data_IF_147627366651
#
_entry.id   IF_147627366651
#
_cell.length_a   1.000
_cell.length_b   1.000
_cell.length_c   1.000
_cell.angle_alpha   90.00
_cell.angle_beta   90.00
_cell.angle_gamma   90.00
#
_symmetry.space_group_name_H-M   'P 1'
#
loop_
_entity.id
_entity.type
_entity.pdbx_description
1 polymer ?
#
# COMPACT_ATOMS: atom_id res chain seq x y z
N UNK A 1 -46.86 19.63 31.50
CA UNK A 1 -45.40 19.69 31.17
C UNK A 1 -44.68 19.65 29.83
N UNK A 2 -44.80 20.79 29.37
CA UNK A 2 -44.23 20.77 27.44
C UNK A 2 -42.86 20.59 27.77
N UNK A 3 -41.93 19.58 27.25
CA UNK A 3 -40.48 19.32 27.12
C UNK A 3 -40.52 20.12 25.65
N UNK A 4 -39.71 21.09 25.86
CA UNK A 4 -39.16 21.83 24.60
C UNK A 4 -37.55 20.98 24.59
N UNK A 5 -37.63 20.21 23.82
CA UNK A 5 -36.44 19.76 23.32
C UNK A 5 -35.59 20.70 22.18
N UNK A 6 -34.28 20.99 23.16
CA UNK A 6 -33.62 22.51 21.82
C UNK A 6 -33.44 21.09 20.55
N UNK A 7 -33.92 21.79 19.89
CA UNK A 7 -33.87 21.57 17.94
C UNK A 7 -32.00 21.54 18.02
N UNK A 8 -31.30 22.32 18.58
CA UNK A 8 -29.84 22.00 18.13
C UNK A 8 -28.81 21.03 19.21
N UNK A 9 -29.61 20.71 19.81
CA UNK A 9 -29.16 19.23 20.72
C UNK A 9 -29.55 18.11 19.94
N UNK A 10 -30.67 17.93 19.37
CA UNK A 10 -31.22 17.22 18.12
C UNK A 10 -30.39 16.87 17.00
N UNK A 11 -30.03 17.57 16.05
CA UNK A 11 -29.49 17.56 15.00
C UNK A 11 -27.43 17.45 15.15
N UNK A 12 -27.47 17.67 16.56
CA UNK A 12 -25.61 17.48 16.97
C UNK A 12 -25.92 15.90 17.07
N UNK A 13 -26.90 14.98 17.63
CA UNK A 13 -27.05 13.61 18.20
C UNK A 13 -27.04 12.65 16.39
N UNK A 14 -28.29 13.54 15.95
CA UNK A 14 -28.07 12.75 14.87
C UNK A 14 -27.21 13.23 13.77
N UNK A 15 -26.33 14.18 13.43
CA UNK A 15 -25.01 14.30 12.97
C UNK A 15 -24.30 13.08 13.56
N UNK A 16 -24.02 12.94 14.28
CA UNK A 16 -23.05 11.67 15.26
C UNK A 16 -23.73 10.45 15.01
N UNK A 17 -25.12 10.07 14.62
CA UNK A 17 -25.53 9.14 14.28
C UNK A 17 -26.00 8.30 12.72
N UNK A 18 -25.26 9.33 12.08
CA UNK A 18 -24.63 9.04 10.20
C UNK A 18 -23.54 8.83 10.38
N UNK A 19 -23.00 7.65 9.88
CA UNK A 19 -21.88 7.93 9.16
C UNK A 19 -20.75 6.95 10.68
N UNK A 20 -21.22 6.19 10.97
CA UNK A 20 -20.42 4.63 11.75
C UNK A 20 -21.58 3.46 11.20
N UNK A 21 -21.42 3.57 10.04
CA UNK A 21 -21.48 1.69 8.95
C UNK A 21 -19.87 1.23 9.65
N UNK A 22 -20.70 -0.33 10.94
CA UNK A 22 -19.23 -0.51 10.78
C UNK A 22 -18.97 -0.96 9.10
N UNK A 23 -17.49 -0.75 8.83
CA UNK A 23 -17.18 -0.77 7.33
C UNK A 23 -16.94 -2.43 7.33
N UNK A 24 -18.52 -2.88 7.04
CA UNK A 24 -18.64 -4.63 6.89
C UNK A 24 -17.11 -4.87 5.66
N UNK A 25 -16.26 -5.61 5.79
CA UNK A 25 -15.81 -5.99 4.78
C UNK A 25 -16.12 -5.99 3.01
N UNK A 26 -16.08 -5.43 2.16
CA UNK A 26 -16.34 -5.88 0.52
C UNK A 26 -15.58 -5.70 -0.37
N UNK A 27 -15.90 -5.62 -1.64
CA UNK A 27 -15.41 -5.50 -2.38
C UNK A 27 -15.20 -3.90 -3.13
N UNK A 28 -15.59 -2.91 -2.22
CA UNK A 28 -15.36 -1.63 -2.38
C UNK A 28 -14.31 -1.12 -1.55
N UNK A 29 -13.51 0.18 -2.36
CA UNK A 29 -12.72 0.91 -1.65
C UNK A 29 -13.05 1.07 -0.14
N UNK A 30 -13.41 0.14 1.16
CA UNK A 30 -13.22 0.86 2.12
C UNK A 30 -12.44 0.28 3.43
N UNK A 31 -11.57 0.07 2.89
CA UNK A 31 -10.33 0.12 3.68
C UNK A 31 -9.08 1.02 3.13
N UNK A 32 -8.88 2.21 3.11
CA UNK A 32 -7.85 2.93 2.52
C UNK A 32 -6.89 2.65 3.85
N UNK A 33 -5.69 2.76 2.85
CA UNK A 33 -4.14 2.95 3.24
C UNK A 33 -4.24 3.81 3.90
N UNK A 34 -3.44 3.69 5.25
CA UNK A 34 -3.02 4.35 6.39
C UNK A 34 -1.92 4.77 6.20
N UNK A 35 -1.18 6.16 6.12
CA UNK A 35 0.11 6.61 6.88
C UNK A 35 0.92 5.97 7.97
N UNK A 36 1.54 5.20 8.09
CA UNK A 36 2.56 5.10 9.34
C UNK A 36 3.39 5.34 9.53
N UNK A 37 4.30 6.05 8.25
CA UNK A 37 5.29 7.04 8.54
C UNK A 37 5.66 8.03 7.84
N UNK A 38 5.55 9.23 8.11
CA UNK A 38 6.21 10.35 7.49
C UNK A 38 6.94 10.73 7.96
N UNK A 39 8.03 11.67 7.27
CA UNK A 39 9.62 11.98 7.74
C UNK A 39 10.03 12.58 6.30
N UNK A 40 11.46 13.35 7.15
CA UNK A 40 12.27 14.61 5.78
C UNK A 40 13.59 14.06 6.61
N UNK A 41 14.11 14.09 5.77
CA UNK A 41 15.81 14.25 5.81
C UNK A 41 16.52 13.60 4.20
N UNK A 42 17.45 14.09 4.21
CA UNK A 42 18.94 14.15 3.00
C UNK A 42 18.72 12.71 2.88
N UNK A 43 18.57 11.86 1.93
CA UNK A 43 18.26 10.66 1.58
C UNK A 43 17.40 10.20 0.20
N UNK A 44 17.45 8.95 0.72
CA UNK A 44 16.24 8.44 -0.31
C UNK A 44 15.67 7.10 -0.61
N UNK A 45 14.79 6.21 -0.94
CA UNK A 45 13.91 4.88 -0.62
C UNK A 45 13.86 4.45 -1.97
N UNK A 46 13.59 2.52 -1.89
CA UNK A 46 13.77 1.95 -2.64
C UNK A 46 12.69 1.18 -1.83
N UNK A 47 11.74 0.32 -3.03
CA UNK A 47 11.06 -0.80 -2.87
C UNK A 47 11.60 -2.00 -3.63
N UNK A 48 11.41 -2.73 -3.60
CA UNK A 48 11.90 -4.28 -3.78
C UNK A 48 10.83 -5.31 -3.95
N UNK A 49 10.37 -6.20 -4.44
CA UNK A 49 9.62 -7.34 -4.42
C UNK A 49 10.74 -8.39 -4.31
N UNK A 50 11.88 -8.39 -4.58
CA UNK A 50 12.58 -9.30 -4.97
C UNK A 50 12.12 -10.19 -5.74
N UNK A 51 12.71 -11.99 -5.84
CA UNK A 51 12.12 -12.49 -6.83
C UNK A 51 11.04 -12.99 -6.39
N UNK A 52 10.17 -12.60 -5.71
CA UNK A 52 8.53 -13.11 -5.37
C UNK A 52 7.98 -13.89 -6.69
N UNK A 53 7.10 -15.03 -6.59
CA UNK A 53 6.74 -16.04 -7.23
C UNK A 53 5.18 -16.08 -6.63
N UNK A 54 3.85 -16.43 -7.05
CA UNK A 54 2.58 -16.76 -6.03
C UNK A 54 3.34 -18.19 -6.08
N UNK A 55 2.63 -18.71 -5.19
CA UNK A 55 3.37 -19.86 -4.33
C UNK A 55 2.44 -21.03 -4.56
N UNK A 56 1.28 -21.14 -4.88
CA UNK A 56 0.36 -21.82 -5.33
C UNK A 56 -0.38 -21.62 -3.41
N UNK A 57 -1.21 -22.66 -3.67
CA UNK A 57 -1.86 -22.96 -2.76
C UNK A 57 -0.61 -24.08 -1.16
N UNK A 58 -0.67 -23.14 -0.05
CA UNK A 58 0.56 -23.68 0.71
C UNK A 58 0.19 -24.76 1.96
N UNK A 59 -0.25 -25.84 1.79
CA UNK A 59 -0.16 -26.82 2.57
C UNK A 59 0.55 -26.91 4.42
N UNK A 60 -0.14 -27.31 4.95
CA UNK A 60 0.92 -27.78 6.59
C UNK A 60 2.18 -27.83 6.90
N UNK A 61 3.31 -27.04 6.59
CA UNK A 61 4.43 -27.50 7.05
C UNK A 61 5.72 -26.83 5.53
N UNK A 62 4.61 -26.48 4.52
CA UNK A 62 5.20 -26.20 3.19
C UNK A 62 5.42 -24.67 3.60
N UNK A 63 6.96 -24.33 2.80
CA UNK A 63 7.55 -23.26 3.16
C UNK A 63 7.67 -22.51 1.85
N UNK A 64 7.61 -20.96 1.54
CA UNK A 64 8.38 -20.27 0.56
C UNK A 64 8.99 -19.31 0.86
N UNK A 65 9.72 -18.67 -0.29
CA UNK A 65 11.34 -18.17 0.51
C UNK A 65 11.46 -17.33 -1.11
N UNK A 66 11.73 -15.85 -0.66
CA UNK A 66 11.63 -14.75 -1.43
C UNK A 66 13.17 -14.22 -1.00
N UNK A 67 13.96 -14.02 -2.01
CA UNK A 67 15.19 -13.11 -2.30
C UNK A 67 15.42 -11.92 -2.37
N UNK A 68 16.09 -11.21 -1.73
CA UNK A 68 16.20 -9.92 -1.41
C UNK A 68 17.89 -9.17 -2.58
N UNK A 69 18.34 -8.50 -2.62
CA UNK A 69 19.33 -8.02 -3.22
C UNK A 69 19.54 -6.46 -2.79
N UNK A 70 20.03 -6.44 -1.62
CA UNK A 70 20.24 -4.99 -0.65
C UNK A 70 21.63 -4.29 -0.97
N UNK A 71 21.51 -3.17 -2.13
CA UNK A 71 22.41 -2.21 -2.32
C UNK A 71 22.11 -1.16 -2.26
N UNK A 72 22.64 -0.68 -0.85
CA UNK A 72 22.35 1.16 -0.68
C UNK A 72 23.47 1.70 -1.43
N UNK A 73 22.84 3.46 -1.57
CA UNK A 73 23.47 3.82 -2.20
C UNK A 73 25.00 4.24 -1.56
N UNK A 74 25.70 4.74 -2.26
CA UNK A 74 27.00 5.03 -1.92
C UNK A 74 27.55 6.06 -0.59
N UNK A 75 27.63 5.43 0.78
CA UNK A 75 27.83 6.19 1.76
C UNK A 75 26.51 6.90 2.59
N UNK A 76 25.34 5.82 2.19
CA UNK A 76 23.99 5.88 3.03
C UNK A 76 24.31 4.35 3.58
N UNK A 77 23.34 5.15 4.60
CA UNK A 77 22.77 4.07 6.00
C UNK A 77 21.22 3.64 5.61
N UNK A 78 21.08 2.83 6.11
CA UNK A 78 19.29 2.35 6.30
C UNK A 78 18.93 2.42 7.70
N UNK A 79 18.07 3.40 7.07
CA UNK A 79 17.70 4.58 8.38
C UNK A 79 16.05 3.29 8.68
N UNK A 80 15.36 3.04 7.79
CA UNK A 80 14.25 2.26 8.23
C UNK A 80 14.11 0.90 7.21
N UNK A 81 13.44 -0.46 7.40
CA UNK A 81 13.90 -1.27 6.91
C UNK A 81 11.98 -2.09 7.14
N UNK A 82 11.47 -2.26 5.96
CA UNK A 82 9.90 -2.88 6.19
C UNK A 82 9.49 -4.00 5.14
N UNK A 83 9.81 -5.17 5.86
CA UNK A 83 9.30 -6.37 4.68
C UNK A 83 7.32 -6.25 5.19
N UNK A 84 7.34 -6.87 3.88
CA UNK A 84 5.83 -6.80 3.51
C UNK A 84 6.04 -8.38 3.37
N UNK A 85 4.40 -9.43 3.59
CA UNK A 85 4.32 -11.15 3.20
C UNK A 85 2.85 -10.45 2.70
N UNK A 86 2.66 -10.49 1.38
CA UNK A 86 1.12 -10.27 0.74
C UNK A 86 0.92 -12.14 0.66
N UNK A 87 -0.02 -12.61 0.99
CA UNK A 87 -1.12 -13.44 1.48
C UNK A 87 -2.63 -13.43 0.86
N UNK A 88 -3.12 -14.69 0.40
CA UNK A 88 -4.96 -14.89 0.04
C UNK A 88 -5.33 -16.16 0.22
N UNK A 89 -6.55 -16.01 -0.33
CA UNK A 89 -7.18 -17.43 -0.17
C UNK A 89 -6.71 -17.90 1.32
N UNK A 90 -6.70 -17.46 2.41
CA UNK A 90 -6.64 -17.74 3.19
C UNK A 90 -7.78 -19.06 4.08
N UNK A 91 -7.74 -20.17 4.17
CA UNK A 91 -8.48 -20.90 4.82
C UNK A 91 -8.19 -22.76 5.34
N UNK A 92 -9.73 -22.93 6.11
CA UNK A 92 -9.53 -24.22 6.73
C UNK A 92 -11.04 -25.13 5.92
N UNK A 93 -10.79 -25.95 5.26
CA UNK A 93 -11.87 -26.29 4.30
C UNK A 93 -12.71 -25.22 3.64
N UNK A 94 -13.83 -25.07 3.87
CA UNK A 94 -14.48 -23.64 3.30
C UNK A 94 -15.06 -22.30 3.96
N UNK A 95 -14.15 -22.36 5.47
CA UNK A 95 -14.12 -21.71 6.33
C UNK A 95 -13.06 -20.54 5.94
N UNK A 96 -13.16 -19.15 6.02
CA UNK A 96 -12.20 -18.18 5.75
C UNK A 96 -11.47 -18.04 7.21
N UNK A 97 -10.45 -18.57 7.44
CA UNK A 97 -9.36 -17.93 8.58
C UNK A 97 -8.44 -17.17 8.89
N UNK A 98 -7.63 -16.77 9.35
CA UNK A 98 -6.37 -15.72 9.25
C UNK A 98 -5.29 -17.01 8.96
N UNK A 99 -4.50 -16.75 8.36
CA UNK A 99 -3.70 -17.71 8.16
C UNK A 99 -2.51 -17.56 9.59
N UNK A 100 -1.67 -18.71 9.98
CA UNK A 100 -0.65 -19.40 10.78
C UNK A 100 -0.17 -19.74 10.08
N UNK A 101 1.59 -18.92 10.17
CA UNK A 101 2.93 -19.37 9.52
C UNK A 101 4.20 -18.79 10.35
N UNK A 102 4.90 -18.85 10.27
CA UNK A 102 6.27 -18.58 10.92
C UNK A 102 7.06 -18.24 10.06
N UNK A 103 7.68 -16.69 10.07
CA UNK A 103 8.56 -15.94 9.28
C UNK A 103 9.84 -15.92 10.02
N UNK A 104 10.83 -15.89 8.89
CA UNK A 104 12.47 -15.76 9.41
C UNK A 104 12.92 -14.71 8.20
N UNK A 105 13.71 -14.23 8.84
CA UNK A 105 15.03 -13.24 8.29
C UNK A 105 16.00 -13.87 7.88
N UNK A 106 16.91 -14.50 7.12
CA UNK A 106 18.15 -15.31 6.93
C UNK A 106 18.98 -14.22 6.17
N UNK A 107 20.06 -14.17 6.83
CA UNK A 107 21.54 -13.37 5.71
C UNK A 107 22.64 -13.76 6.30
N UNK A 108 23.51 -14.13 5.83
CA UNK A 108 24.84 -14.76 5.77
C UNK A 108 24.80 -15.70 6.66
N UNK A 109 24.47 -16.96 6.40
CA UNK A 109 24.32 -17.85 7.39
C UNK A 109 23.41 -17.76 8.82
N UNK A 110 23.58 -17.06 9.34
CA UNK A 110 22.34 -16.74 10.33
C UNK A 110 21.02 -16.64 9.72
N UNK A 111 19.67 -17.30 10.48
CA UNK A 111 18.44 -17.23 10.67
C UNK A 111 17.44 -16.25 11.88
N UNK A 112 17.14 -15.25 11.78
CA UNK A 112 16.11 -14.64 13.22
C UNK A 112 15.05 -14.88 13.18
N UNK A 113 14.04 -15.39 13.75
CA UNK A 113 12.70 -15.29 13.47
C UNK A 113 12.13 -13.75 13.54
N UNK A 114 10.85 -13.80 12.70
CA UNK A 114 9.89 -12.48 12.64
C UNK A 114 9.04 -12.27 13.80
N UNK A 115 9.00 -11.25 14.13
CA UNK A 115 7.62 -10.76 14.75
C UNK A 115 6.83 -9.97 13.89
N UNK A 116 5.53 -10.43 13.32
CA UNK A 116 4.69 -9.54 12.86
C UNK A 116 4.28 -8.26 13.66
N UNK A 117 4.61 -7.00 13.00
CA UNK A 117 4.49 -6.17 13.56
C UNK A 117 2.99 -5.50 13.69
N UNK A 118 2.39 -5.86 12.35
CA UNK A 118 0.72 -5.43 12.21
C UNK A 118 0.48 -6.46 10.76
N UNK A 119 -0.82 -6.80 10.89
CA UNK A 119 -2.01 -7.56 9.70
C UNK A 119 -2.62 -6.42 9.57
N UNK A 120 -2.30 -6.30 7.99
CA UNK A 120 -4.14 -5.59 7.14
C UNK A 120 -5.11 -7.04 6.77
N UNK A 121 -6.14 -6.69 6.72
CA UNK A 121 -6.93 -7.96 6.05
C UNK A 121 -8.00 -7.30 5.66
N UNK A 122 -8.49 -8.35 4.77
CA UNK A 122 -9.81 -7.98 3.95
C UNK A 122 -10.60 -9.38 3.27
N UNK A 123 -11.57 -9.39 2.93
CA UNK A 123 -12.45 -10.11 2.18
C UNK A 123 -13.39 -9.90 1.54
N UNK A 124 -13.79 -10.52 0.99
CA UNK A 124 -15.10 -10.34 -0.44
C UNK A 124 -16.39 -9.65 1.11
N UNK A 125 -16.44 -9.83 2.11
CA UNK A 125 -17.44 -9.42 2.82
C UNK A 125 -19.03 -9.39 2.54
N UNK A 126 -19.54 -10.66 1.94
CA UNK A 126 -20.91 -11.15 1.66
C UNK A 126 -20.77 -12.55 1.63
N UNK A 127 -21.67 -13.25 2.37
CA UNK A 127 -22.17 -14.25 2.20
C UNK A 127 -21.82 -14.88 1.02
N UNK A 128 -20.94 -16.41 1.06
CA UNK A 128 -20.65 -16.89 -0.26
C UNK A 128 -19.90 -17.82 -0.02
N UNK A 129 -19.81 -19.19 -1.21
CA UNK A 129 -19.17 -20.61 -0.58
C UNK A 129 -17.54 -20.23 -0.30
N UNK A 130 -16.83 -18.83 -1.24
CA UNK A 130 -15.56 -18.28 -1.29
C UNK A 130 -14.91 -17.28 -0.72
N UNK A 131 -15.47 -16.93 0.51
CA UNK A 131 -15.31 -15.51 1.61
C UNK A 131 -14.19 -16.00 2.21
N UNK A 132 -12.81 -16.17 1.52
CA UNK A 132 -11.78 -16.35 2.24
C UNK A 132 -10.76 -14.86 2.57
N UNK A 133 -10.18 -15.02 3.47
CA UNK A 133 -9.36 -13.75 3.62
C UNK A 133 -8.03 -13.47 3.10
N UNK A 134 -7.53 -11.94 2.64
CA UNK A 134 -6.63 -11.53 2.13
C UNK A 134 -6.32 -10.76 3.08
N UNK A 135 -4.52 -10.06 2.84
CA UNK A 135 -3.91 -9.53 3.85
C UNK A 135 -2.24 -9.35 3.69
N UNK A 136 -1.84 -8.44 4.27
CA UNK A 136 -0.53 -8.00 4.36
C UNK A 136 0.11 -8.31 5.75
N UNK A 137 1.00 -8.60 6.01
CA UNK A 137 1.86 -8.52 7.20
C UNK A 137 2.69 -7.98 7.05
N UNK A 138 3.03 -6.80 7.94
CA UNK A 138 4.28 -6.33 8.07
C UNK A 138 4.98 -6.44 9.25
N UNK A 139 6.62 -6.40 8.86
CA UNK A 139 7.52 -6.60 10.15
C UNK A 139 8.89 -5.25 10.09
N UNK A 140 9.03 -4.84 10.94
CA UNK A 140 10.13 -3.68 11.26
C UNK A 140 10.98 -4.63 11.04
N UNK A 141 12.37 -4.70 10.36
CA UNK A 141 13.30 -5.16 10.25
C UNK A 141 14.40 -4.35 10.09
N UNK A 142 14.68 -2.78 10.87
CA UNK A 142 15.45 -1.83 10.73
C UNK A 142 16.48 -2.11 11.74
N UNK A 143 16.18 -2.86 12.78
CA UNK A 143 17.57 -3.61 13.55
C UNK A 143 18.20 -4.75 12.86
N UNK A 144 17.73 -5.41 11.77
CA UNK A 144 18.10 -6.71 10.87
C UNK A 144 19.14 -6.49 9.85
N UNK A 145 18.68 -5.54 9.50
CA UNK A 145 18.91 -4.99 7.44
C UNK A 145 19.82 -3.75 8.22
N UNK A 146 21.07 -4.10 7.98
CA UNK A 146 21.90 -2.83 8.54
C UNK A 146 23.15 -2.26 7.54
N UNK A 147 23.49 -3.18 6.46
CA UNK A 147 24.42 -3.18 5.65
C UNK A 147 23.79 -3.98 4.34
N UNK A 148 24.97 -3.68 3.03
CA UNK A 148 24.57 -4.54 1.74
C UNK A 148 24.66 -5.65 1.84
N UNK A 149 23.60 -6.48 0.99
CA UNK A 149 23.99 -7.90 1.06
C UNK A 149 22.86 -8.47 0.42
N UNK A 150 22.79 -10.35 0.49
CA UNK A 150 21.62 -10.86 0.36
C UNK A 150 20.53 -11.62 1.51
N UNK A 151 19.70 -11.00 1.45
CA UNK A 151 18.42 -11.48 2.45
C UNK A 151 17.52 -12.17 1.99
N UNK A 152 16.67 -13.30 2.61
CA UNK A 152 16.04 -14.13 2.08
C UNK A 152 14.86 -13.86 3.39
N UNK A 153 13.57 -13.78 3.15
CA UNK A 153 12.56 -13.75 3.88
C UNK A 153 11.89 -15.39 3.56
N UNK A 154 11.99 -16.23 4.72
CA UNK A 154 11.15 -17.15 4.76
C UNK A 154 10.01 -17.48 5.30
N UNK A 155 9.17 -18.23 4.70
CA UNK A 155 7.98 -18.46 5.97
C UNK A 155 7.61 -19.77 5.96
N UNK A 156 6.99 -20.55 6.92
CA UNK A 156 6.49 -22.28 6.97
C UNK A 156 4.89 -21.93 7.41
N UNK A 157 4.04 -22.27 6.45
CA UNK A 157 2.82 -22.79 7.31
C UNK A 157 2.48 -23.76 8.32
N UNK A 158 1.94 -22.95 9.25
CA UNK A 158 2.11 -23.66 10.72
C UNK A 158 1.09 -24.05 11.57
N UNK A 159 -0.40 -23.67 10.37
CA UNK A 159 -1.88 -23.57 11.00
C UNK A 159 -2.31 -25.54 11.22
N UNK A 160 -1.40 -26.45 11.20
CA UNK A 160 -1.87 -27.45 11.15
C UNK A 160 -3.25 -28.31 9.66
N UNK A 161 -3.75 -29.13 9.97
CA UNK A 161 -4.58 -29.82 9.07
C UNK A 161 -5.18 -28.95 8.41
N UNK A 162 -5.26 -29.42 6.97
CA UNK A 162 -6.61 -28.33 6.48
C UNK A 162 -6.44 -26.91 6.24
N UNK A 163 -5.56 -25.99 6.91
CA UNK A 163 -5.04 -24.65 7.21
C UNK A 163 -4.29 -24.61 5.95
N UNK A 164 -5.01 -23.73 4.82
CA UNK A 164 -4.38 -23.68 3.47
C UNK A 164 -4.20 -21.60 2.81
N UNK A 165 -3.09 -21.06 2.41
CA UNK A 165 -3.07 -20.16 2.17
C UNK A 165 -2.26 -19.86 0.96
N UNK A 166 -2.69 -18.99 0.12
CA UNK A 166 -1.49 -18.56 -1.10
C UNK A 166 -0.86 -16.96 -0.39
N UNK A 167 0.85 -17.27 -1.21
CA UNK A 167 1.48 -15.97 -0.88
C UNK A 167 1.77 -16.00 -2.27
N UNK A 168 1.45 -14.08 -2.62
CA UNK A 168 1.61 -13.68 -4.07
C UNK A 168 2.83 -13.31 -3.73
N UNK A 169 3.56 -13.00 -3.05
CA UNK A 169 5.37 -12.61 -2.31
C UNK A 169 5.88 -12.20 -1.49
N UNK A 170 6.25 -11.21 -1.44
CA UNK A 170 7.12 -10.20 -0.41
C UNK A 170 7.65 -9.38 -0.87
N UNK A 171 7.52 -7.98 -0.16
CA UNK A 171 7.87 -6.71 -0.68
C UNK A 171 9.15 -6.62 0.62
N UNK A 172 10.21 -5.74 -0.47
CA UNK A 172 11.09 -4.86 1.02
C UNK A 172 11.01 -2.88 0.62
N UNK A 173 10.64 -2.80 1.61
CA UNK A 173 11.20 -1.09 1.72
C UNK A 173 12.09 -0.53 2.70
N UNK A 174 13.50 0.12 2.07
CA UNK A 174 14.54 0.17 2.31
C UNK A 174 13.74 1.93 2.12
N UNK A 175 14.50 2.92 3.58
CA UNK A 175 14.91 4.27 3.37
C UNK A 175 16.52 4.43 3.80
N UNK A 176 16.97 5.05 2.97
CA UNK A 176 18.20 5.59 3.07
C UNK A 176 18.55 6.71 3.67
N UNK A 177 19.57 7.26 4.47
CA UNK A 177 19.98 8.47 5.24
C UNK A 177 21.29 9.06 4.59
N UNK A 178 21.39 9.67 3.95
CA UNK A 178 23.09 9.81 3.45
C UNK A 178 23.03 11.85 3.35
N UNK A 179 23.43 12.38 4.18
CA UNK A 179 23.47 14.16 3.98
C UNK A 179 23.93 14.52 2.31
N UNK A 180 24.87 13.32 1.78
CA UNK A 180 25.49 14.61 0.29
C UNK A 180 24.43 13.81 -0.76
N UNK A 181 22.82 13.76 0.19
CA UNK A 181 21.61 13.15 -1.30
C UNK A 181 20.97 14.17 -0.87
N UNK A 182 19.97 14.70 -1.99
CA UNK A 182 18.84 15.76 -1.65
C UNK A 182 18.05 15.32 -0.54
N UNK A 183 17.57 16.71 0.13
CA UNK A 183 16.77 16.45 1.09
C UNK A 183 15.13 15.75 0.31
N UNK A 184 14.88 14.97 0.99
CA UNK A 184 13.81 14.43 0.75
C UNK A 184 12.63 13.91 1.60
N UNK A 185 11.73 14.10 1.65
CA UNK A 185 10.19 13.61 1.81
C UNK A 185 9.32 12.93 1.87
N UNK A 186 9.24 12.08 2.34
CA UNK A 186 7.83 10.94 1.87
C UNK A 186 6.90 10.15 3.02
N UNK A 187 5.82 9.78 2.25
CA UNK A 187 4.81 8.94 3.02
C UNK A 187 4.76 7.64 2.91
N UNK A 188 4.53 6.57 3.65
CA UNK A 188 4.63 5.45 3.55
C UNK A 188 3.11 5.06 4.30
N UNK A 189 2.24 4.71 3.17
CA UNK A 189 1.08 4.34 3.51
C UNK A 189 0.75 2.84 3.06
N UNK A 190 0.41 2.10 4.24
CA UNK A 190 -0.10 0.33 4.03
C UNK A 190 -1.15 0.03 4.36
N UNK A 191 -1.86 -0.90 4.25
CA UNK A 191 -3.33 -1.47 4.32
C UNK A 191 -3.32 -2.87 3.30
N UNK A 192 -4.83 -2.98 3.51
CA UNK A 192 -4.81 -4.08 2.67
C UNK A 192 -6.68 -4.02 2.47
N UNK A 193 -6.97 -3.90 0.84
CA UNK A 193 -8.05 -3.26 0.47
C UNK A 193 -8.30 -4.59 -1.01
N UNK A 194 -9.46 -5.11 -0.57
CA UNK A 194 -9.87 -6.19 -1.99
C UNK A 194 -10.39 -5.75 -2.39
N UNK A 195 -10.13 -5.27 -3.65
CA UNK A 195 -10.75 -4.56 -4.61
C UNK A 195 -11.24 -5.46 -5.76
N UNK A 196 -12.62 -5.38 -5.97
CA UNK A 196 -13.18 -5.83 -7.63
C UNK A 196 -14.68 -5.53 -7.33
N UNK A 197 -14.53 -5.14 -9.12
CA UNK A 197 -15.72 -4.22 -9.96
C UNK A 197 -16.57 -6.09 -10.43
N UNK A 198 -17.35 -6.19 -9.62
CA UNK A 198 -18.04 -7.50 -9.75
C UNK A 198 -19.82 -7.51 -8.47
N UNK A 199 -20.17 -8.46 -8.73
CA UNK A 199 -20.90 -8.54 -7.86
C UNK A 199 -22.27 -7.40 -7.15
N UNK A 200 -22.18 -6.34 -8.43
CA UNK A 200 -22.51 -5.40 -7.73
C UNK A 200 -22.31 -3.41 -7.73
N UNK A 201 -20.95 -3.95 -7.24
CA UNK A 201 -19.71 -3.18 -7.16
C UNK A 201 -19.20 -2.69 -8.61
N UNK A 202 -19.42 -1.43 -8.40
CA UNK A 202 -19.01 -0.74 -9.81
C UNK A 202 -17.40 0.04 -9.84
N UNK A 203 -16.84 0.41 -10.84
CA UNK A 203 -15.12 0.58 -10.91
C UNK A 203 -15.26 1.84 -9.66
N UNK A 204 -15.88 2.45 -9.73
CA UNK A 204 -16.11 4.22 -8.79
C UNK A 204 -16.35 3.04 -7.31
N UNK A 205 -17.01 2.33 -7.15
CA UNK A 205 -17.08 1.72 -5.76
C UNK A 205 -15.90 1.47 -5.75
N UNK A 206 -15.60 0.05 -6.65
CA UNK A 206 -14.26 -0.57 -6.42
C UNK A 206 -12.70 0.50 -6.82
N UNK A 207 -12.83 1.25 -6.15
CA UNK A 207 -11.71 2.20 -5.83
C UNK A 207 -11.32 2.80 -4.09
N UNK A 208 -9.99 2.51 -3.96
CA UNK A 208 -9.45 2.80 -2.96
C UNK A 208 -8.50 4.20 -2.89
N UNK A 209 -8.78 5.12 -1.86
CA UNK A 209 -7.98 6.03 -1.91
C UNK A 209 -7.36 6.15 -0.49
N UNK A 210 -5.63 6.82 -0.74
CA UNK A 210 -5.04 7.17 0.22
C UNK A 210 -4.59 8.85 0.18
N UNK A 211 -4.67 9.47 1.18
CA UNK A 211 -4.12 10.57 1.49
C UNK A 211 -2.62 10.69 1.78
N UNK A 212 -2.07 11.73 1.48
CA UNK A 212 -0.67 12.39 1.49
C UNK A 212 -0.92 13.71 2.17
N UNK A 213 -0.98 13.52 3.72
CA UNK A 213 -1.41 14.59 4.23
C UNK A 213 0.25 15.73 4.60
N UNK A 214 -0.06 17.09 4.16
CA UNK A 214 1.01 17.58 4.92
C UNK A 214 0.65 18.90 3.74
N UNK A 215 1.55 20.05 4.11
CA UNK A 215 1.61 21.37 3.36
C UNK A 215 3.03 21.14 2.13
N UNK A 216 2.84 21.18 1.08
CA UNK A 216 3.90 21.03 0.24
C UNK A 216 3.92 22.43 -0.66
N UNK A 217 5.41 22.91 -1.34
CA UNK A 217 5.86 24.27 -2.11
C UNK A 217 6.33 22.92 -3.69
N UNK A 218 5.33 22.72 -4.30
CA UNK A 218 5.31 22.16 -5.74
C UNK A 218 6.51 22.95 -6.69
N UNK A 219 7.05 23.97 -6.29
CA UNK A 219 7.83 25.36 -6.88
C UNK A 219 9.41 24.66 -6.49
N UNK A 220 9.42 24.43 -5.23
CA UNK A 220 11.08 23.38 -4.64
C UNK A 220 11.29 21.95 -4.66
N UNK A 221 9.81 21.46 -5.57
CA UNK A 221 10.32 19.95 -5.47
C UNK A 221 11.11 19.62 -6.70
N UNK A 222 12.04 18.66 -6.77
CA UNK A 222 12.63 18.65 -8.30
C UNK A 222 12.25 17.72 -8.59
N UNK A 223 12.16 16.46 -7.79
CA UNK A 223 11.81 15.55 -8.59
C UNK A 223 10.08 14.73 -7.57
N UNK A 224 9.63 13.95 -8.04
CA UNK A 224 8.75 13.30 -6.99
C UNK A 224 8.24 12.00 -7.86
N UNK A 225 8.15 11.21 -7.11
CA UNK A 225 7.93 9.62 -7.79
C UNK A 225 6.51 9.00 -6.03
N UNK A 226 5.69 8.05 -7.28
CA UNK A 226 4.73 7.43 -6.41
C UNK A 226 4.96 6.16 -6.48
N UNK A 227 5.50 5.38 -5.46
CA UNK A 227 5.28 3.80 -5.71
C UNK A 227 3.95 3.13 -5.25
N UNK A 228 3.52 2.42 -5.80
CA UNK A 228 2.49 1.37 -5.60
C UNK A 228 2.61 0.01 -5.61
N UNK A 229 2.22 -0.50 -4.58
CA UNK A 229 2.15 -2.45 -5.22
C UNK A 229 0.59 -2.79 -4.83
N UNK A 230 0.59 -3.96 -6.12
CA UNK A 230 -0.57 -4.43 -5.91
C UNK A 230 -1.03 -5.68 -6.51
N UNK A 231 -1.05 -6.85 -4.87
CA UNK A 231 -1.25 -8.03 -5.32
C UNK A 231 -2.22 -8.48 -6.49
N UNK A 232 -2.33 -9.42 -7.17
CA UNK A 232 -3.62 -9.99 -8.16
C UNK A 232 -3.86 -8.79 -8.89
N UNK A 233 -3.09 -7.25 -8.94
CA UNK A 233 -3.37 -6.36 -9.84
C UNK A 233 -2.62 -6.95 -11.28
N UNK A 234 -3.60 -6.94 -12.61
CA UNK A 234 -3.14 -6.95 -13.63
C UNK A 234 -2.77 -8.36 -13.75
N UNK A 235 -3.78 -9.42 -12.66
CA UNK A 235 -3.87 -11.09 -13.03
C UNK A 235 -5.28 -11.13 -13.98
N UNK A 236 -4.84 -11.19 -15.20
CA UNK A 236 -6.53 -11.56 -16.19
C UNK A 236 -5.95 -12.89 -16.87
N UNK A 237 -6.87 -13.82 -17.24
CA UNK A 237 -6.90 -15.18 -17.70
C UNK A 237 -7.11 -14.55 -19.34
N UNK A 238 -6.08 -14.17 -19.70
CA UNK A 238 -6.03 -13.81 -21.51
C UNK A 238 -6.33 -12.75 -22.03
N UNK A 239 -6.88 -11.94 -20.55
CA UNK A 239 -7.10 -10.18 -21.36
C UNK A 239 -6.10 -8.98 -21.16
N UNK A 240 -6.54 -7.90 -21.73
CA UNK A 240 -5.30 -7.04 -20.96
C UNK A 240 -6.12 -6.39 -19.54
N UNK A 241 -5.06 -6.34 -18.75
CA UNK A 241 -5.22 -5.78 -17.70
C UNK A 241 -5.86 -4.82 -17.47
N UNK A 242 -7.40 -4.79 -16.54
CA UNK A 242 -8.36 -3.65 -15.98
C UNK A 242 -8.47 -3.17 -15.15
N UNK A 243 -7.22 -1.99 -15.25
CA UNK A 243 -7.39 -1.31 -13.38
C UNK A 243 -6.84 -0.06 -14.10
N UNK A 244 -6.90 0.78 -12.69
CA UNK A 244 -6.46 2.08 -13.35
C UNK A 244 -5.76 2.74 -11.52
N UNK A 245 -5.25 3.53 -12.41
CA UNK A 245 -3.85 4.53 -11.16
C UNK A 245 -4.54 6.02 -10.84
N UNK A 246 -4.82 6.24 -10.44
CA UNK A 246 -5.02 8.34 -10.11
C UNK A 246 -3.98 9.02 -9.13
N UNK A 247 -3.94 9.79 -9.56
CA UNK A 247 -3.10 11.15 -8.70
C UNK A 247 -3.09 12.71 -8.42
N UNK A 248 -3.79 12.70 -7.28
CA UNK A 248 -5.01 14.31 -7.51
C UNK A 248 -5.91 14.26 -8.42
N UNK A 249 -6.24 13.16 -9.38
CA UNK A 249 -7.41 13.04 -10.42
C UNK A 249 -8.31 12.51 -9.68
N UNK A 250 -9.37 13.31 -9.63
CA UNK A 250 -11.03 13.06 -8.91
C UNK A 250 -11.30 11.44 -9.27
N UNK A 251 -12.15 11.11 -8.88
CA UNK A 251 -13.24 9.44 -8.71
C UNK A 251 -14.40 10.14 -8.44
N UNK A 252 -15.35 9.08 -8.90
CA UNK A 252 -16.72 9.35 -8.44
C UNK A 252 -16.79 8.74 -6.83
N UNK A 253 -15.66 7.87 -6.18
CA UNK A 253 -15.14 7.32 -4.96
C UNK A 253 -15.51 8.23 -4.07
N UNK A 254 -14.47 9.50 -4.24
CA UNK A 254 -14.30 10.42 -2.95
C UNK A 254 -15.52 11.39 -2.95
N UNK A 255 -16.05 10.96 -1.18
CA UNK A 255 -16.76 11.84 -0.64
C UNK A 255 -16.65 13.33 -0.87
N UNK A 256 -17.56 14.19 -1.39
CA UNK A 256 -17.40 15.38 -1.09
C UNK A 256 -17.62 16.18 -0.17
N UNK A 257 -16.62 15.78 1.04
CA UNK A 257 -16.49 16.78 1.70
C UNK A 257 -16.39 18.36 1.85
N UNK A 258 -16.92 18.70 2.00
CA UNK A 258 -17.02 20.17 1.59
C UNK A 258 -17.01 20.81 0.09
N UNK A 259 -17.74 21.61 -0.01
CA UNK A 259 -17.83 22.27 -1.73
C UNK A 259 -16.66 22.87 -1.56
N UNK A 260 -15.89 23.40 -1.00
CA UNK A 260 -14.66 23.88 -0.81
C UNK A 260 -13.55 23.44 -1.47
N UNK A 261 -13.44 22.07 -1.42
CA UNK A 261 -12.18 21.28 -2.58
C UNK A 261 -12.37 21.00 -3.82
N UNK A 262 -13.80 21.69 -4.04
CA UNK A 262 -14.06 21.79 -6.02
C UNK A 262 -12.87 22.68 -6.53
N UNK A 263 -12.35 23.94 -5.93
CA UNK A 263 -11.32 24.50 -6.98
C UNK A 263 -10.47 25.30 -6.55
N UNK A 264 -9.54 24.39 -6.02
CA UNK A 264 -8.45 24.39 -5.69
C UNK A 264 -7.14 23.67 -6.24
N UNK A 265 -7.57 22.55 -7.32
CA UNK A 265 -6.69 21.39 -7.69
C UNK A 265 -6.57 21.46 -8.97
N UNK A 266 -5.31 21.53 -9.27
CA UNK A 266 -4.43 21.38 -9.91
C UNK A 266 -4.56 20.27 -11.20
N UNK A 267 -4.67 20.09 -12.83
CA UNK A 267 -5.12 18.67 -13.29
C UNK A 267 -4.25 17.37 -12.76
N UNK A 268 -4.80 17.01 -11.86
CA UNK A 268 -4.72 15.45 -11.70
C UNK A 268 -4.58 14.55 -12.94
N UNK A 269 -3.62 13.36 -12.56
CA UNK A 269 -3.51 12.62 -13.70
C UNK A 269 -4.35 11.03 -13.30
N UNK A 270 -4.81 10.62 -14.89
CA UNK A 270 -5.00 8.91 -13.97
C UNK A 270 -4.11 8.20 -15.81
N UNK A 271 -4.29 7.12 -15.52
CA UNK A 271 -3.62 6.26 -16.27
C UNK A 271 -4.08 4.84 -16.13
N UNK A 272 -4.46 3.84 -17.07
CA UNK A 272 -4.65 2.55 -17.22
C UNK A 272 -3.88 1.43 -17.14
N UNK A 273 -4.23 0.51 -16.65
CA UNK A 273 -3.75 -0.96 -17.01
C UNK A 273 -2.04 -0.98 -16.45
N UNK A 274 -1.99 -0.45 -15.53
CA UNK A 274 -1.01 0.78 -14.72
C UNK A 274 -0.52 -1.07 -13.98
N UNK A 275 -1.17 -1.93 -13.86
CA UNK A 275 -0.60 -2.76 -12.66
C UNK A 275 -0.94 -4.11 -13.89
N UNK A 276 0.41 -4.94 -14.25
CA UNK A 276 0.56 -6.09 -15.48
C UNK A 276 1.48 -6.85 -14.72
N UNK A 277 0.90 -8.50 -14.34
CA UNK A 277 1.07 -9.42 -13.55
C UNK A 277 1.13 -10.76 -14.70
N UNK A 278 1.26 -11.96 -14.07
CA UNK A 278 1.09 -13.37 -15.30
C UNK A 278 0.94 -13.96 -13.86
N UNK A 279 0.54 -15.67 -14.57
CA UNK A 279 0.47 -16.77 -13.21
C UNK A 279 1.37 -16.99 -12.54
N UNK A 280 2.83 -16.87 -13.03
CA UNK A 280 3.78 -16.70 -11.90
C UNK A 280 3.78 -15.97 -11.14
N UNK A 281 3.91 -14.46 -11.58
CA UNK A 281 3.95 -13.61 -10.67
C UNK A 281 2.57 -12.86 -10.75
N UNK A 282 1.77 -13.11 -8.97
CA UNK A 282 0.97 -12.24 -9.11
C UNK A 282 1.19 -11.08 -8.20
N UNK A 283 1.80 -10.48 -8.55
CA UNK A 283 1.98 -8.76 -7.53
C UNK A 283 2.55 -7.76 -8.49
N UNK A 284 2.55 -6.72 -8.63
CA UNK A 284 2.57 -5.69 -9.37
C UNK A 284 3.31 -4.50 -8.53
N UNK A 285 4.53 -4.31 -8.97
CA UNK A 285 4.97 -2.94 -8.50
C UNK A 285 5.01 -1.77 -9.77
N UNK A 286 4.16 -0.66 -9.95
CA UNK A 286 4.37 0.29 -10.08
C UNK A 286 5.19 1.24 -9.48
N UNK A 287 5.63 2.53 -10.34
CA UNK A 287 6.43 3.63 -9.71
C UNK A 287 6.80 4.44 -10.95
N UNK A 288 6.42 5.88 -10.77
CA UNK A 288 6.02 6.95 -11.63
C UNK A 288 6.12 8.14 -11.15
N UNK A 289 6.70 9.20 -11.86
CA UNK A 289 6.85 10.50 -11.83
C UNK A 289 5.38 11.43 -11.88
N UNK A 290 5.18 11.98 -10.79
CA UNK A 290 3.83 12.73 -10.61
C UNK A 290 4.26 14.33 -9.96
N UNK A 291 5.25 14.86 -10.14
CA UNK A 291 5.51 16.07 -9.61
C UNK A 291 4.75 17.04 -10.75
N UNK A 292 4.34 16.99 -11.75
CA UNK A 292 3.23 17.70 -12.64
C UNK A 292 2.45 17.61 -12.25
N UNK A 293 1.63 17.25 -11.39
CA UNK A 293 0.48 17.03 -10.49
C UNK A 293 0.53 16.98 -9.39
N UNK A 294 1.14 17.27 -8.52
CA UNK A 294 1.00 17.79 -7.39
C UNK A 294 0.80 19.17 -6.66
N UNK A 295 -0.19 18.79 -5.72
CA UNK A 295 -0.97 20.23 -5.02
C UNK A 295 -0.42 20.63 -4.36
N UNK A 296 -0.33 21.92 -3.66
CA UNK A 296 -0.26 22.37 -2.53
C UNK A 296 -0.46 21.87 -1.02
N UNK A 297 -1.63 21.01 -0.74
CA UNK A 297 -2.04 20.35 0.05
C UNK A 297 -2.76 18.99 -0.39
N UNK A 298 -3.23 18.66 0.31
CA UNK A 298 -4.42 17.64 -0.26
C UNK A 298 -4.22 16.31 -1.33
N UNK A 299 -2.55 16.03 -1.38
CA UNK A 299 -2.29 15.29 -2.18
C UNK A 299 -2.83 13.65 -2.00
N UNK A 300 -3.42 13.23 -3.22
CA UNK A 300 -4.00 11.83 -3.29
C UNK A 300 -3.51 10.79 -4.02
N UNK A 301 -3.37 9.83 -3.79
CA UNK A 301 -3.71 8.39 -4.70
C UNK A 301 -4.88 7.90 -4.45
N UNK A 302 -5.59 6.92 -5.77
CA UNK A 302 -6.25 5.94 -5.73
C UNK A 302 -6.23 5.30 -7.00
N UNK A 303 -6.72 4.00 -6.43
CA UNK A 303 -6.23 2.47 -6.85
C UNK A 303 -7.58 1.95 -7.40
N UNK A 304 -8.00 1.93 -8.68
CA UNK A 304 -8.89 1.01 -9.22
C UNK A 304 -9.17 0.01 -9.46
N UNK A 305 -9.84 -0.89 -9.01
CA UNK A 305 -10.28 -2.16 -10.37
C UNK A 305 -11.80 -1.59 -10.90
N UNK A 306 -11.36 -2.50 -12.19
CA UNK A 306 -12.18 -2.41 -13.64
C UNK A 306 -12.88 -3.74 -14.18
N UNK A 307 -12.83 -4.99 -13.24
CA UNK A 307 -12.65 -6.64 -12.90
C UNK A 307 -11.54 -7.29 -13.40
N UNK A 308 -10.41 -6.66 -12.59
CA UNK A 308 -9.23 -7.87 -12.54
C UNK A 308 -9.31 -8.58 -11.31
N UNK A 309 -10.07 -8.09 -10.21
CA UNK A 309 -9.28 -8.30 -9.11
C UNK A 309 -8.32 -7.91 -8.10
N UNK A 310 -8.19 -6.89 -7.51
CA UNK A 310 -6.97 -6.84 -7.14
C UNK A 310 -6.77 -6.48 -5.37
N UNK A 311 -5.75 -6.24 -5.16
CA UNK A 311 -5.54 -6.00 -3.90
C UNK A 311 -4.97 -4.43 -3.60
N UNK A 312 -4.84 -3.38 -3.05
CA UNK A 312 -4.64 -2.09 -2.64
C UNK A 312 -3.65 -2.57 -1.35
N UNK A 313 -1.92 -2.18 -1.67
CA UNK A 313 -1.27 -2.76 -0.05
C UNK A 313 -0.60 -1.47 0.85
N UNK A 314 0.31 -0.85 -0.75
CA UNK A 314 0.86 0.17 -0.52
C UNK A 314 1.20 0.97 -1.50
N UNK A 315 1.18 2.70 -0.49
CA UNK A 315 1.08 3.66 -1.76
C UNK A 315 2.47 4.47 -0.70
N UNK A 316 3.40 5.18 -1.98
CA UNK A 316 4.59 5.72 -1.13
C UNK A 316 4.49 6.88 -1.88
N UNK A 317 5.07 8.09 -1.25
CA UNK A 317 4.86 9.28 -2.20
C UNK A 317 6.63 9.77 -1.51
N UNK A 318 7.34 9.62 -2.42
CA UNK A 318 8.65 10.90 -2.13
C UNK A 318 8.80 11.31 -3.05
N UNK A 319 8.83 13.32 -1.95
CA UNK A 319 9.09 13.76 -3.06
C UNK A 319 10.82 14.11 -2.80
N UNK A 320 11.96 15.43 -3.61
CA UNK A 320 12.96 15.26 -3.92
C UNK A 320 12.93 16.99 -3.86
N UNK A 321 13.40 17.61 -2.69
CA UNK A 321 13.89 18.95 -3.16
C UNK A 321 15.03 19.28 -3.91
N UNK A 322 14.73 20.62 -4.39
CA UNK A 322 16.05 21.28 -4.99
C UNK A 322 16.77 21.70 -3.99
N UNK A 323 18.20 21.51 -4.20
CA UNK A 323 19.64 22.11 -3.80
C UNK A 323 19.17 23.57 -3.71
N UNK A 324 19.36 24.08 -2.15
CA UNK A 324 19.47 25.26 -2.06
C UNK A 324 19.76 26.15 -2.96
N UNK A 325 19.41 27.42 -3.95
CA UNK A 325 20.16 27.97 -3.83
C UNK A 325 21.40 28.75 -3.63
N UNK A 326 22.58 28.68 -3.89
CA UNK A 326 23.76 29.04 -3.03
C UNK A 326 24.20 30.70 -3.54
N UNK A 327 23.83 31.60 -2.76
CA UNK A 327 23.65 33.01 -2.74
C UNK A 327 25.05 33.80 -3.06
N UNK A 328 26.20 32.57 -3.06
CA UNK A 328 27.44 32.78 -3.13
C UNK A 328 28.33 32.96 -4.74
N UNK A 329 27.79 32.51 -5.69
CA UNK A 329 27.83 32.41 -6.97
C UNK A 329 27.74 33.98 -7.61
N UNK A 330 28.13 34.83 -6.99
CA UNK A 330 27.65 36.26 -7.74
C UNK A 330 28.91 36.28 -8.59
N UNK A 331 28.93 36.29 -10.49
CA UNK A 331 29.69 36.25 -11.42
C UNK A 331 31.47 36.96 -10.63
N UNK A 332 31.88 36.09 -10.72
CA UNK A 332 34.14 36.71 -10.91
C UNK A 332 33.96 36.62 -12.25
#
# INVERSE_FOLDING_TARGET
MRITMNLKSAVLLINLLLLIMPASASYAGDKNLQTVIHDEHCGTLDFSLGDSRYSGELESGESYTVNFSVNPPEGSSIKVARAYIYWTWSKQGLDGIYPEFKSSLVHSGSSVLLLEEKRYTDTKGFVSRYDFFSGTDVYDLSEDISEAGNYSISLVNAGGDEKTFCVQGAGLLLVYENPDLPQTEYWINEGCDVLYAEYGIDPDMATTTTFFEGDICPENIENARLITVSPSGGYSSGTEARNRLFFNEKTGSIPVIGDIIKLLFAGGKSWKNVYQTNETVQIALDERSVGNYLDSNGNFASIQDNGDYLMATNAILLLEFKEPENPGKRYG
#
